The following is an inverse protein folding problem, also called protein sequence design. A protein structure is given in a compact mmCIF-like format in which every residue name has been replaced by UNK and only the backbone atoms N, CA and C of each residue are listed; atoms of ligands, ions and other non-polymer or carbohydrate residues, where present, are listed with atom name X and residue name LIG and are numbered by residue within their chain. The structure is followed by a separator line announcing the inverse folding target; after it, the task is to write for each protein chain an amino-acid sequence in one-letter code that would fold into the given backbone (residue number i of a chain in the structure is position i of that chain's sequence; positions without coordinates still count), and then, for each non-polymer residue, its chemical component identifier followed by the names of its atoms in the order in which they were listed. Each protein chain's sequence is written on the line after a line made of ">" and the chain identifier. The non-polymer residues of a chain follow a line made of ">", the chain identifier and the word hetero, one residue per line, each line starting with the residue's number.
data_IF_527712757841
#
_entry.id   IF_527712757841
#
_cell.length_a   1.000
_cell.length_b   1.000
_cell.length_c   1.000
_cell.angle_alpha   90.00
_cell.angle_beta   90.00
_cell.angle_gamma   90.00
#
_symmetry.space_group_name_H-M   'P 1'
#
loop_
_entity.id
_entity.type
_entity.pdbx_description
1 polymer ?
#
# COMPACT_ATOMS: atom_id res chain seq x y z
N UNK A 1 0.16 -6.66 4.38
CA UNK A 1 1.00 -5.95 3.00
C UNK A 1 1.34 -7.31 2.11
N UNK A 2 0.17 -7.31 1.34
CA UNK A 2 0.31 -8.62 0.23
C UNK A 2 1.53 -9.09 -0.22
N UNK A 3 2.41 -8.18 -0.45
CA UNK A 3 4.31 -8.98 -0.58
C UNK A 3 4.83 -9.57 0.88
N UNK A 4 4.61 -9.38 2.15
CA UNK A 4 4.75 -10.37 2.51
C UNK A 4 3.92 -11.43 2.88
N UNK A 5 2.39 -11.08 2.79
CA UNK A 5 1.72 -12.95 3.10
C UNK A 5 1.72 -14.04 1.62
N UNK A 6 2.12 -13.23 0.08
CA UNK A 6 2.63 -13.97 -0.80
C UNK A 6 3.89 -14.59 -0.58
N UNK A 7 4.61 -14.33 -0.02
CA UNK A 7 6.04 -15.33 0.13
C UNK A 7 5.97 -16.56 0.88
N UNK A 8 5.02 -16.69 1.91
CA UNK A 8 4.68 -17.82 2.30
C UNK A 8 3.39 -18.72 1.83
N UNK A 9 2.52 -18.28 0.83
CA UNK A 9 1.28 -18.53 0.48
C UNK A 9 1.75 -19.09 -0.89
N UNK A 10 2.94 -18.24 -1.83
CA UNK A 10 3.26 -18.60 -3.04
C UNK A 10 3.14 -20.41 -3.41
N UNK A 11 3.63 -21.36 -2.53
CA UNK A 11 4.19 -22.32 -2.89
C UNK A 11 2.23 -23.14 -2.85
N UNK A 12 1.39 -22.70 -2.27
CA UNK A 12 0.07 -23.07 -2.05
C UNK A 12 -1.41 -22.24 -3.78
N UNK A 13 -0.38 -21.50 -4.47
CA UNK A 13 -1.25 -20.61 -5.39
C UNK A 13 -1.25 -21.17 -6.35
N UNK A 14 -2.22 -21.26 -7.24
CA UNK A 14 -2.09 -21.68 -8.46
C UNK A 14 -1.39 -20.23 -9.18
N UNK A 15 -0.44 -20.93 -10.39
CA UNK A 15 0.29 -19.76 -11.05
C UNK A 15 -0.71 -18.77 -11.86
N UNK A 16 -2.00 -18.78 -12.34
CA UNK A 16 -2.92 -17.37 -12.57
C UNK A 16 -3.68 -17.31 -11.62
N UNK A 17 -3.46 -17.49 -10.39
CA UNK A 17 -3.71 -16.52 -9.17
C UNK A 17 -3.17 -15.08 -9.16
N UNK A 18 -4.19 -14.12 -9.20
CA UNK A 18 -3.46 -12.72 -9.22
C UNK A 18 -4.05 -12.03 -7.34
N UNK A 19 -2.72 -11.38 -7.43
CA UNK A 19 -2.70 -10.68 -5.47
C UNK A 19 -3.42 -9.66 -5.96
N UNK A 20 -4.11 -8.87 -5.53
CA UNK A 20 -4.45 -7.60 -4.91
C UNK A 20 -4.23 -7.19 -3.75
N UNK A 21 -3.69 -6.18 -3.62
CA UNK A 21 -2.67 -5.81 -2.28
C UNK A 21 -3.55 -4.58 -2.42
N UNK A 22 -4.36 -4.46 -1.09
CA UNK A 22 -4.64 -3.32 -0.54
C UNK A 22 -4.01 -1.72 -0.15
N UNK A 23 -2.56 -2.22 0.24
CA UNK A 23 -2.09 -0.84 0.52
C UNK A 23 -1.47 -0.70 -0.85
N UNK A 24 -1.37 -1.27 -1.58
CA UNK A 24 -0.86 -0.19 -3.14
C UNK A 24 -2.38 0.30 -3.58
N UNK A 25 -3.33 -0.03 -3.42
CA UNK A 25 -4.73 0.25 -3.60
C UNK A 25 -4.86 1.94 -2.85
N UNK A 26 -5.09 1.29 -1.48
CA UNK A 26 -4.97 2.98 -0.80
C UNK A 26 -4.29 3.90 -1.03
N UNK A 27 -2.64 3.42 -1.19
CA UNK A 27 -2.17 4.57 -1.80
C UNK A 27 -2.55 5.32 -2.89
N UNK A 28 -3.27 4.91 -4.29
CA UNK A 28 -3.86 5.43 -5.26
C UNK A 28 -4.74 6.08 -5.30
N UNK A 29 -6.00 5.34 -4.89
CA UNK A 29 -7.30 6.04 -4.63
C UNK A 29 -7.80 6.51 -3.32
N UNK A 30 -6.97 7.05 -1.97
CA UNK A 30 -6.85 7.74 -0.69
C UNK A 30 -5.25 8.27 -0.38
N UNK A 31 -4.61 9.31 -1.18
CA UNK A 31 -3.45 9.61 -1.51
C UNK A 31 -3.67 10.49 -0.34
N UNK A 32 -4.49 11.07 0.19
CA UNK A 32 -4.31 12.45 1.37
C UNK A 32 -4.71 11.59 2.65
N UNK A 33 -5.03 10.69 2.89
CA UNK A 33 -5.06 9.57 3.99
C UNK A 33 -3.96 9.81 5.25
N UNK A 34 -3.82 10.08 6.36
CA UNK A 34 -3.13 10.48 7.12
C UNK A 34 -1.68 9.48 7.25
N UNK A 35 -2.08 7.94 6.73
CA UNK A 35 -0.97 6.64 6.74
C UNK A 35 -2.26 6.03 5.84
N UNK A 36 -1.45 4.43 5.55
CA UNK A 36 -1.91 3.83 4.86
C UNK A 36 -2.19 2.20 5.74
N UNK A 37 -2.37 2.34 7.08
CA UNK A 37 -2.60 1.14 8.15
C UNK A 37 -4.08 0.94 8.24
N UNK A 38 -4.04 0.15 7.82
CA UNK A 38 -5.56 -0.80 8.12
C UNK A 38 -6.51 -0.53 8.82
N UNK A 39 -6.37 0.05 10.51
CA UNK A 39 -6.91 0.59 11.14
C UNK A 39 -7.46 1.99 10.91
N UNK A 40 -6.18 2.90 10.25
CA UNK A 40 -6.64 4.55 9.78
C UNK A 40 -7.61 3.80 8.63
N UNK A 41 -7.35 3.43 7.66
CA UNK A 41 -8.27 3.27 6.22
C UNK A 41 -9.51 2.95 6.92
N UNK A 42 -10.16 1.90 7.60
CA UNK A 42 -11.03 1.09 8.58
C UNK A 42 -11.80 2.93 9.14
N UNK A 43 -11.02 3.81 10.25
CA UNK A 43 -11.61 4.67 10.75
C UNK A 43 -11.94 5.43 9.71
N UNK A 44 -11.56 6.20 8.30
CA UNK A 44 -11.45 6.88 7.57
C UNK A 44 -12.84 6.28 6.64
N UNK A 45 -13.05 5.47 6.28
CA UNK A 45 -14.03 4.34 5.62
C UNK A 45 -15.19 4.07 5.96
N UNK A 46 -15.47 4.17 7.67
CA UNK A 46 -16.59 4.27 8.52
C UNK A 46 -16.64 2.58 8.81
N UNK A 47 -15.59 2.14 8.66
CA UNK A 47 -15.52 0.18 8.71
C UNK A 47 -16.17 -0.12 10.03
N UNK A 48 -17.06 -0.97 10.14
CA UNK A 48 -17.20 -1.67 11.61
C UNK A 48 -16.42 -2.72 11.99
N UNK A 49 -15.27 -1.98 13.32
CA UNK A 49 -14.22 -3.18 13.61
C UNK A 49 -15.34 -3.51 14.52
N UNK A 50 -15.03 -4.91 15.13
CA UNK A 50 -15.65 -5.67 16.11
C UNK A 50 -14.27 -5.59 17.09
N UNK A 51 -14.48 -4.79 18.49
CA UNK A 51 -13.51 -4.81 19.60
C UNK A 51 -13.76 -6.31 20.08
N UNK A 52 -14.30 -7.50 20.02
CA UNK A 52 -14.15 -8.67 20.59
C UNK A 52 -13.24 -9.66 19.75
N UNK A 53 -13.14 -9.01 18.30
CA UNK A 53 -11.95 -9.92 17.07
C UNK A 53 -11.11 -8.93 17.10
N UNK A 54 -10.62 -7.63 17.25
CA UNK A 54 -9.66 -6.44 17.32
C UNK A 54 -8.41 -7.93 17.67
N UNK A 55 -7.43 -7.54 16.35
CA UNK A 55 -6.08 -8.63 16.43
C UNK A 55 -6.28 -10.19 16.14
N UNK A 56 -7.40 -10.84 15.56
CA UNK A 56 -7.35 -11.81 15.43
C UNK A 56 -7.84 -11.57 13.83
N UNK A 57 -6.95 -12.88 13.58
CA UNK A 57 -6.75 -13.19 11.83
C UNK A 57 -8.36 -13.11 11.51
N UNK A 58 -9.30 -13.38 11.49
CA UNK A 58 -11.02 -13.66 11.50
C UNK A 58 -11.27 -11.89 11.32
N UNK A 59 -10.98 -11.37 12.63
CA UNK A 59 -11.57 -10.19 12.28
C UNK A 59 -10.78 -9.38 11.69
N UNK A 60 -9.10 -9.04 11.44
CA UNK A 60 -8.62 -8.10 10.42
C UNK A 60 -8.96 -8.83 8.95
N UNK A 61 -9.08 -10.45 8.78
CA UNK A 61 -9.84 -10.63 7.32
C UNK A 61 -10.91 -9.29 7.15
N UNK A 62 -12.46 -9.72 8.16
CA UNK A 62 -13.14 -9.04 8.14
C UNK A 62 -13.13 -7.46 7.47
N UNK A 63 -12.51 -6.89 8.20
CA UNK A 63 -12.26 -5.35 8.06
C UNK A 63 -11.43 -5.31 6.77
N UNK A 64 -10.13 -5.96 6.44
CA UNK A 64 -9.68 -6.07 4.74
C UNK A 64 -11.04 -6.17 4.05
N UNK A 65 -11.81 -6.99 4.12
CA UNK A 65 -12.89 -6.89 2.87
C UNK A 65 -13.84 -5.95 3.05
N UNK A 66 -14.05 -5.20 4.26
CA UNK A 66 -15.16 -4.34 3.51
C UNK A 66 -14.22 -3.26 3.34
N UNK A 67 -12.86 -2.87 3.83
CA UNK A 67 -12.11 -2.11 3.12
C UNK A 67 -12.29 -2.04 1.20
N UNK A 68 -12.11 -3.17 0.80
CA UNK A 68 -11.74 -3.71 -0.30
C UNK A 68 -13.25 -3.16 -1.07
N UNK A 69 -14.34 -3.60 -0.43
CA UNK A 69 -15.76 -3.40 -0.88
C UNK A 69 -15.83 -2.17 -0.91
N UNK A 70 -15.55 -1.25 0.36
CA UNK A 70 -15.81 0.33 0.31
C UNK A 70 -14.63 0.93 -1.11
N UNK A 71 -13.69 0.44 -1.20
CA UNK A 71 -12.55 0.55 -2.26
C UNK A 71 -13.34 0.50 -3.46
N UNK A 72 -13.97 -0.92 -3.97
CA UNK A 72 -15.05 -0.76 -5.18
C UNK A 72 -15.90 0.36 -5.80
N UNK A 73 -16.74 0.86 -4.78
CA UNK A 73 -17.83 1.72 -4.09
C UNK A 73 -17.24 3.34 -4.57
N UNK A 74 -16.03 3.30 -4.16
CA UNK A 74 -15.66 5.03 -4.17
C UNK A 74 -15.11 4.90 -5.45
N UNK A 75 -14.75 3.77 -6.04
CA UNK A 75 -13.58 4.11 -7.38
C UNK A 75 -14.56 3.66 -8.66
N UNK A 76 -15.81 3.46 -8.19
CA UNK A 76 -16.69 2.68 -9.11
C UNK A 76 -16.36 1.31 -9.80
N UNK A 77 -15.34 0.60 -9.80
CA UNK A 77 -14.49 -0.40 -10.34
C UNK A 77 -14.90 -1.75 -9.71
N UNK A 78 -14.95 -3.13 -10.46
CA UNK A 78 -15.04 -3.77 -10.16
C UNK A 78 -12.94 -4.34 -9.50
N UNK A 79 -13.08 -5.68 -8.93
CA UNK A 79 -11.95 -6.16 -8.56
C UNK A 79 -11.17 -6.25 -9.70
N UNK A 80 -11.34 -6.84 -10.74
CA UNK A 80 -11.01 -6.67 -12.17
C UNK A 80 -10.09 -5.67 -12.03
N UNK A 81 -11.05 -4.37 -12.17
CA UNK A 81 -10.01 -2.84 -12.55
C UNK A 81 -9.01 -2.74 -11.61
N UNK A 82 -9.25 -3.11 -10.27
CA UNK A 82 -8.97 -2.71 -9.11
C UNK A 82 -7.28 -3.01 -9.01
N UNK A 83 -7.22 -4.31 -9.76
CA UNK A 83 -6.05 -5.36 -10.54
C UNK A 83 -4.91 -4.20 -11.30
N UNK A 84 -5.80 -3.46 -12.25
CA UNK A 84 -5.44 -2.83 -13.49
C UNK A 84 -4.55 -1.20 -13.03
N UNK A 85 -5.00 -0.76 -11.63
CA UNK A 85 -5.11 0.55 -10.93
C UNK A 85 -3.89 0.23 -10.26
N UNK A 86 -3.73 -1.12 -9.43
CA UNK A 86 -2.84 -1.05 -8.16
C UNK A 86 -1.62 -1.05 -9.72
N UNK A 87 -1.68 -1.83 -10.49
CA UNK A 87 0.13 -1.65 -11.38
C UNK A 87 0.04 -0.49 -11.76
N UNK A 88 -0.72 0.29 -12.16
CA UNK A 88 -0.31 1.56 -12.86
C UNK A 88 0.97 2.52 -11.74
N UNK A 89 1.88 3.34 -12.32
CA UNK A 89 3.20 3.69 -11.30
C UNK A 89 2.24 4.85 -10.48
N UNK A 90 2.80 5.27 -9.42
CA UNK A 90 2.78 5.97 -9.04
C UNK A 90 3.55 7.46 -9.00
N UNK A 91 3.28 8.56 -9.64
CA UNK A 91 3.94 9.70 -9.68
C UNK A 91 4.54 10.29 -8.07
N UNK A 92 5.84 9.88 -7.54
CA UNK A 92 5.96 10.47 -5.91
C UNK A 92 7.42 11.53 -6.35
N UNK A 93 6.52 12.97 -5.90
CA UNK A 93 7.46 14.01 -6.00
C UNK A 93 8.26 14.27 -4.81
N UNK A 94 7.77 13.85 -3.30
CA UNK A 94 8.54 14.26 -2.07
C UNK A 94 8.79 12.94 -1.25
N UNK A 95 9.40 13.26 -0.40
CA UNK A 95 10.10 12.14 0.50
C UNK A 95 8.93 11.83 1.37
N UNK A 96 8.11 10.64 1.17
CA UNK A 96 7.54 9.94 2.33
C UNK A 96 7.69 9.89 3.98
N UNK A 97 9.05 9.55 4.13
CA UNK A 97 9.54 9.24 5.95
C UNK A 97 10.61 10.18 6.12
N UNK A 98 11.26 10.06 7.27
CA UNK A 98 12.83 10.15 7.38
C UNK A 98 13.14 11.32 7.79
N UNK A 99 14.29 12.20 7.67
CA UNK A 99 14.48 13.19 8.26
C UNK A 99 14.43 13.92 7.02
N UNK A 100 14.24 13.71 5.94
CA UNK A 100 14.22 14.58 4.83
C UNK A 100 12.27 14.40 4.01
N UNK A 101 11.84 13.86 4.87
CA UNK A 101 10.16 13.79 4.76
C UNK A 101 9.79 15.23 4.41
N UNK A 102 8.92 15.16 3.32
CA UNK A 102 8.09 16.57 2.68
C UNK A 102 9.04 16.82 1.39
N UNK A 103 10.52 16.84 1.68
CA UNK A 103 11.57 17.71 0.76
C UNK A 103 11.05 16.85 -1.04
N UNK A 104 11.48 18.14 -1.72
CA UNK A 104 11.02 17.22 -3.13
C UNK A 104 12.83 16.19 -3.53
N UNK A 105 11.88 15.06 -3.96
CA UNK A 105 13.19 14.03 -4.39
C UNK A 105 14.35 14.76 -4.96
N UNK A 106 14.36 15.48 -6.22
CA UNK A 106 15.14 15.95 -6.68
C UNK A 106 16.13 17.14 -5.97
N UNK A 107 15.62 17.35 -4.77
CA UNK A 107 16.67 18.06 -3.66
C UNK A 107 17.44 17.11 -2.75
N UNK A 108 17.10 16.03 -2.76
CA UNK A 108 18.01 15.23 -1.80
C UNK A 108 19.17 15.09 -1.68
N UNK A 109 20.21 14.56 -0.92
CA UNK A 109 21.34 14.69 -0.95
C UNK A 109 21.60 13.26 -1.70
N UNK A 110 22.75 13.09 -2.68
CA UNK A 110 22.96 11.54 -3.54
C UNK A 110 23.57 10.58 -2.21
N UNK A 111 23.85 10.92 -1.28
CA UNK A 111 24.11 9.90 0.08
C UNK A 111 23.12 9.60 0.35
N UNK A 112 21.93 10.42 0.58
CA UNK A 112 21.02 9.83 1.47
C UNK A 112 20.29 8.88 0.70
N UNK A 113 20.04 9.11 -0.71
CA UNK A 113 19.53 9.12 -1.62
C UNK A 113 19.86 7.22 -1.91
N UNK A 114 20.93 7.41 -2.04
CA UNK A 114 22.26 5.83 -2.19
C UNK A 114 21.47 5.17 -1.10
N UNK A 115 22.03 5.50 0.47
CA UNK A 115 21.42 4.90 1.44
C UNK A 115 20.01 4.29 1.68
N UNK A 116 19.00 5.25 1.38
CA UNK A 116 17.69 4.79 1.12
C UNK A 116 17.28 3.37 0.19
N UNK A 117 17.95 3.68 -0.89
CA UNK A 117 17.96 2.21 -1.77
C UNK A 117 18.67 0.91 -1.74
N UNK A 118 19.80 1.11 -0.68
CA UNK A 118 20.30 0.09 -0.15
C UNK A 118 20.00 -0.38 1.35
N UNK A 119 19.28 0.55 2.01
CA UNK A 119 19.50 -0.12 3.20
C UNK A 119 18.08 -0.23 3.66
N UNK A 120 17.42 0.54 3.12
CA UNK A 120 15.70 0.59 3.47
C UNK A 120 15.43 -0.61 2.88
N UNK A 121 14.84 -1.67 3.91
CA UNK A 121 13.81 -3.13 3.95
C UNK A 121 12.94 -2.74 3.28
N UNK A 122 11.96 -3.19 2.45
CA UNK A 122 10.76 -3.33 1.94
C UNK A 122 10.26 -1.69 1.61
N UNK A 123 10.91 -1.40 0.96
CA UNK A 123 11.12 0.00 0.49
C UNK A 123 10.08 -0.03 -0.56
N UNK A 124 8.52 1.23 -0.80
CA UNK A 124 8.05 1.15 -1.79
C UNK A 124 8.48 1.03 -3.09
N UNK A 125 7.76 0.54 -3.99
CA UNK A 125 7.96 0.16 -5.14
C UNK A 125 8.39 1.50 -6.26
N UNK A 126 7.34 2.31 -5.97
CA UNK A 126 6.68 3.74 -6.82
C UNK A 126 8.25 4.22 -5.90
N UNK A 127 8.38 4.44 -5.39
CA UNK A 127 9.15 5.15 -4.27
C UNK A 127 10.70 5.06 -4.91
N UNK A 128 10.92 3.62 -4.66
CA UNK A 128 12.27 3.01 -5.75
C UNK A 128 12.48 3.86 -7.34
N UNK A 129 11.78 3.06 -7.75
CA UNK A 129 11.69 4.33 -9.23
C UNK A 129 12.02 5.24 -9.27
N UNK A 130 11.17 6.18 -8.51
CA UNK A 130 11.32 7.57 -8.25
C UNK A 130 12.90 7.89 -8.00
N UNK A 131 13.10 7.65 -6.84
CA UNK A 131 14.58 7.50 -6.56
C UNK A 131 15.33 7.09 -6.84
N UNK A 132 15.87 6.24 -7.93
CA UNK A 132 16.20 5.54 -9.36
C UNK A 132 16.84 6.58 -10.10
N UNK A 133 15.74 7.10 -10.29
CA UNK A 133 15.82 8.27 -11.77
C UNK A 133 15.73 9.60 -11.70
N UNK A 134 16.50 9.73 -10.56
CA UNK A 134 17.24 10.72 -9.63
C UNK A 134 18.62 10.58 -9.89
#
# INVERSE_FOLDING_TARGET
>A
SASFDYRFLKSYMSESAKVLCTLKLARRLYPDAENHKQATLAAMLGVKVSREKAHSADGDLSVLLQILKRMCKDSECSLTELLHIQAIPRKIVTMPFGKHKGQKLSSLPASYVKWVLSEVKNLDEDLRIALSAI
#
